data_IF_897105327799
#
_entry.id   IF_897105327799
#
_cell.length_a   1.000
_cell.length_b   1.000
_cell.length_c   1.000
_cell.angle_alpha   90.00
_cell.angle_beta   90.00
_cell.angle_gamma   90.00
#
_symmetry.space_group_name_H-M   'P 1'
#
loop_
_entity.id
_entity.type
_entity.pdbx_description
1 polymer ?
#
# COMPACT_ATOMS: atom_id res chain seq x y z
N UNK A 1 8.90 -3.45 16.36
CA UNK A 1 7.18 -2.99 16.70
C UNK A 1 6.33 -4.82 16.29
N UNK A 2 5.65 -4.46 17.55
CA UNK A 2 5.08 -6.01 17.33
C UNK A 2 3.60 -5.42 16.47
N UNK A 3 3.39 -6.83 15.87
CA UNK A 3 2.79 -6.74 14.70
C UNK A 3 2.54 -6.03 13.26
N UNK A 4 4.30 -5.32 13.34
CA UNK A 4 4.55 -5.04 11.99
C UNK A 4 5.33 -5.59 11.31
N UNK A 5 4.62 -6.11 10.15
CA UNK A 5 5.33 -7.37 9.27
C UNK A 5 6.36 -6.20 8.07
N UNK A 6 7.50 -7.03 8.16
CA UNK A 6 8.63 -5.96 6.56
C UNK A 6 8.73 -6.63 5.61
N UNK A 7 8.39 -6.42 4.44
CA UNK A 7 8.23 -7.23 3.50
C UNK A 7 9.75 -6.41 2.50
N UNK A 8 10.35 -7.60 2.39
CA UNK A 8 11.81 -7.25 1.49
C UNK A 8 10.96 -7.08 -0.35
N UNK A 9 11.36 -6.01 -1.02
CA UNK A 9 11.00 -6.06 -2.52
C UNK A 9 12.22 -6.47 -3.25
N UNK A 10 11.99 -7.42 -4.28
CA UNK A 10 13.66 -8.06 -5.03
C UNK A 10 13.81 -6.74 -6.13
N UNK A 11 12.62 -5.84 -6.37
CA UNK A 11 12.65 -4.88 -7.55
C UNK A 11 11.83 -3.51 -6.42
N UNK A 12 11.19 -2.80 -7.30
CA UNK A 12 10.42 -1.92 -6.98
C UNK A 12 9.75 -1.96 -5.59
N UNK A 13 9.39 -1.35 -4.59
CA UNK A 13 8.71 -1.48 -3.28
C UNK A 13 7.69 -0.94 -4.12
N UNK A 14 6.90 -0.40 -5.18
CA UNK A 14 5.93 0.10 -5.29
C UNK A 14 5.21 -0.95 -5.98
N UNK A 15 6.20 -1.83 -7.03
CA UNK A 15 5.30 -3.21 -7.53
C UNK A 15 4.83 -4.07 -6.20
N UNK A 16 5.95 -3.91 -5.30
CA UNK A 16 5.59 -4.84 -4.33
C UNK A 16 4.05 -4.88 -3.24
N UNK A 17 4.34 -3.30 -3.05
CA UNK A 17 3.16 -2.73 -2.37
C UNK A 17 1.46 -3.11 -3.44
N UNK A 18 1.86 -3.11 -4.75
CA UNK A 18 0.42 -3.31 -5.54
C UNK A 18 0.01 -4.59 -5.47
N UNK A 19 1.14 -6.08 -5.76
CA UNK A 19 0.80 -6.95 -5.22
C UNK A 19 0.21 -7.32 -3.87
N UNK A 20 0.70 -6.73 -2.49
CA UNK A 20 -0.03 -7.20 -1.63
C UNK A 20 -1.06 -6.37 -1.53
N UNK A 21 -1.37 -5.45 -2.06
CA UNK A 21 -3.04 -4.94 -2.51
C UNK A 21 -3.86 -5.74 -3.24
N UNK A 22 -3.13 -6.27 -4.01
CA UNK A 22 -4.14 -7.22 -4.67
C UNK A 22 -4.35 -9.09 -3.80
N UNK A 23 -3.30 -9.03 -3.41
CA UNK A 23 -3.58 -9.97 -1.89
C UNK A 23 -4.46 -9.80 -1.37
N UNK A 24 -4.85 -8.46 -1.24
CA UNK A 24 -5.40 -8.15 0.25
C UNK A 24 -7.04 -7.99 -0.39
N UNK A 25 -7.19 -8.13 -1.69
CA UNK A 25 -8.61 -8.44 -2.50
C UNK A 25 -9.70 -8.55 -1.93
N UNK A 26 -10.67 -8.30 -1.07
CA UNK A 26 -12.13 -8.77 -0.26
C UNK A 26 -11.75 -8.31 0.64
N UNK A 27 -10.60 -7.61 1.09
CA UNK A 27 -10.68 -6.84 2.56
C UNK A 27 -10.86 -5.61 2.31
N UNK A 28 -10.81 -4.61 3.86
CA UNK A 28 -10.57 -3.67 3.66
C UNK A 28 -8.78 -3.20 3.61
N UNK A 29 -8.42 -2.51 2.39
CA UNK A 29 -6.89 -2.95 2.51
C UNK A 29 -6.58 -1.20 2.30
N UNK A 30 -5.80 -0.34 3.30
CA UNK A 30 -5.35 0.78 3.01
C UNK A 30 -4.09 0.86 2.55
N UNK A 31 -3.18 1.53 1.70
CA UNK A 31 -2.24 2.24 1.72
C UNK A 31 -1.91 3.82 1.94
N UNK A 32 -0.81 3.92 2.29
CA UNK A 32 0.00 5.33 3.17
C UNK A 32 0.94 5.05 2.03
N UNK A 33 0.52 6.49 0.67
CA UNK A 33 1.86 7.37 0.03
C UNK A 33 1.38 8.33 -0.51
N UNK A 34 2.14 8.94 -0.78
CA UNK A 34 2.38 10.31 -1.77
C UNK A 34 2.83 10.37 -2.74
N UNK A 35 3.13 9.20 -3.46
CA UNK A 35 2.85 8.88 -4.51
C UNK A 35 1.46 8.86 -5.54
N UNK A 36 1.47 9.58 -6.57
CA UNK A 36 0.11 10.06 -7.37
C UNK A 36 -0.04 8.98 -8.54
N UNK A 37 0.99 7.79 -9.10
CA UNK A 37 0.74 6.41 -9.85
C UNK A 37 0.19 5.45 -8.87
N UNK A 38 0.98 5.14 -7.81
CA UNK A 38 0.86 4.23 -7.04
C UNK A 38 -0.73 4.55 -6.52
N UNK A 39 -0.94 5.55 -6.12
CA UNK A 39 -2.06 5.93 -6.01
C UNK A 39 -3.90 5.26 -6.49
N UNK A 40 -3.43 5.84 -8.60
CA UNK A 40 -3.94 5.34 -8.99
C UNK A 40 -4.04 3.56 -9.01
N UNK A 41 -2.69 3.15 -9.24
CA UNK A 41 -2.85 1.54 -9.53
C UNK A 41 -3.25 0.68 -7.79
N UNK A 42 -3.10 1.39 -6.88
CA UNK A 42 -4.01 0.35 -6.12
C UNK A 42 -4.98 0.73 -5.66
N UNK A 43 -5.60 1.65 -6.35
CA UNK A 43 -7.11 2.09 -6.33
C UNK A 43 -7.62 0.76 -7.06
N UNK A 44 -7.47 1.06 -8.56
CA UNK A 44 -7.85 0.16 -8.93
C UNK A 44 -8.56 -1.34 -8.91
N UNK A 45 -7.42 -1.93 -7.93
CA UNK A 45 -7.56 -2.97 -6.91
C UNK A 45 -8.51 -2.61 -5.89
N UNK A 46 -8.68 -1.58 -5.88
CA UNK A 46 -10.14 -1.65 -4.57
C UNK A 46 -9.51 -0.61 -3.29
N UNK A 47 -8.25 -0.96 -3.13
CA UNK A 47 -7.54 -0.34 -2.29
C UNK A 47 -7.59 1.36 -1.88
N UNK A 48 -8.21 1.66 -0.32
CA UNK A 48 -8.04 3.06 -0.03
C UNK A 48 -6.69 3.48 -0.08
N UNK A 49 -6.96 4.71 0.11
CA UNK A 49 -5.70 5.74 -0.02
C UNK A 49 -5.48 6.71 1.05
N UNK A 50 -4.21 7.12 1.78
CA UNK A 50 -3.93 8.19 2.84
C UNK A 50 -2.54 8.77 2.30
N UNK A 51 -2.87 10.02 2.90
CA UNK A 51 -1.14 10.45 2.80
C UNK A 51 -0.56 10.69 3.64
N UNK A 52 1.11 10.67 3.88
CA UNK A 52 1.98 10.15 4.37
C UNK A 52 1.60 10.90 6.12
N UNK A 53 1.03 11.98 5.71
CA UNK A 53 0.77 12.87 6.95
C UNK A 53 -0.28 12.34 7.98
N UNK A 54 -0.71 11.48 7.37
CA UNK A 54 -2.13 10.93 7.94
C UNK A 54 -1.81 9.90 9.46
N UNK A 55 -0.42 9.71 9.03
CA UNK A 55 0.25 8.12 9.99
C UNK A 55 1.38 9.10 11.03
N UNK A 56 2.04 10.40 11.28
CA UNK A 56 2.51 10.91 11.42
C UNK A 56 1.70 11.64 13.09
N UNK A 57 1.74 11.13 13.94
CA UNK A 57 1.67 12.06 15.33
C UNK A 57 2.40 12.56 15.73
#
# INVERSE_FOLDING_TARGET
VPGVRVVEAPGSGDDRIVELAAEGAGRTCLVVTADRELRRRVGALGARVAGPRTVRG
#
